data_IF_845535407602
#
_entry.id   IF_845535407602
#
_cell.length_a   1.000
_cell.length_b   1.000
_cell.length_c   1.000
_cell.angle_alpha   90.00
_cell.angle_beta   90.00
_cell.angle_gamma   90.00
#
_symmetry.space_group_name_H-M   'P 1'
#
loop_
_entity.id
_entity.type
_entity.pdbx_description
1 polymer ?
#
# COMPACT_ATOMS: atom_id res chain seq x y z
N UNK A 1 -11.68 18.87 28.35
CA UNK A 1 -10.91 19.85 27.71
C UNK A 1 -10.16 19.41 26.64
N UNK A 2 -9.18 18.07 26.89
CA UNK A 2 -8.63 16.69 26.11
C UNK A 2 -9.25 16.76 25.20
N UNK A 3 -11.07 16.67 25.11
CA UNK A 3 -11.30 15.30 23.97
C UNK A 3 -11.61 16.04 22.74
N UNK A 4 -11.23 17.40 22.65
CA UNK A 4 -11.51 18.41 21.21
C UNK A 4 -10.10 18.33 20.63
N UNK A 5 -8.91 17.50 20.86
CA UNK A 5 -7.58 17.52 20.03
C UNK A 5 -7.16 16.03 19.67
N UNK A 6 -7.75 15.21 20.26
CA UNK A 6 -7.11 13.97 19.57
C UNK A 6 -7.71 13.70 18.42
N UNK A 7 -6.95 13.76 17.31
CA UNK A 7 -7.07 13.42 15.68
C UNK A 7 -6.59 12.17 15.10
N UNK A 8 -5.70 11.13 16.13
CA UNK A 8 -5.18 9.89 16.14
C UNK A 8 -4.89 9.33 17.11
N UNK A 9 -5.49 8.07 17.33
CA UNK A 9 -5.22 6.93 18.43
C UNK A 9 -4.48 5.28 17.65
N UNK A 10 -3.66 5.29 18.29
CA UNK A 10 -3.15 3.60 18.18
C UNK A 10 -2.89 2.86 18.89
N UNK A 11 -4.25 1.30 19.01
CA UNK A 11 -4.06 0.30 19.38
C UNK A 11 -2.98 -0.16 19.22
N UNK A 12 -2.11 -0.93 20.35
CA UNK A 12 -0.91 -2.12 20.00
C UNK A 12 -1.50 -3.17 20.72
N UNK A 13 -0.54 -4.60 19.91
CA UNK A 13 -1.30 -5.60 20.23
C UNK A 13 -2.53 -5.76 20.73
N UNK A 14 -3.89 -5.62 19.66
CA UNK A 14 -4.98 -6.15 20.24
C UNK A 14 -5.20 -7.27 21.15
N UNK A 15 -5.84 -7.33 22.12
CA UNK A 15 -6.22 -8.85 22.31
C UNK A 15 -7.59 -9.44 22.22
N UNK A 16 -6.99 -10.75 21.89
CA UNK A 16 -8.69 -11.48 21.45
C UNK A 16 -8.99 -11.88 22.58
N UNK A 17 -10.33 -11.28 22.85
CA UNK A 17 -11.30 -11.79 24.04
C UNK A 17 -11.21 -13.65 24.00
N UNK A 18 -10.58 -13.96 25.42
CA UNK A 18 -10.18 -15.45 25.39
C UNK A 18 -11.51 -15.34 26.65
N UNK A 19 -12.63 -14.48 26.84
CA UNK A 19 -14.04 -15.05 27.91
C UNK A 19 -14.99 -16.31 26.95
N UNK A 20 -14.77 -16.42 25.88
CA UNK A 20 -15.61 -17.22 25.06
C UNK A 20 -15.11 -18.84 24.72
N UNK A 21 -13.47 -18.79 24.78
CA UNK A 21 -13.04 -19.92 24.62
C UNK A 21 -13.00 -21.04 25.37
N UNK A 22 -13.97 -21.91 25.50
CA UNK A 22 -13.58 -23.06 26.55
C UNK A 22 -13.08 -24.12 25.96
N UNK A 23 -11.71 -24.09 26.41
CA UNK A 23 -11.02 -25.27 26.20
C UNK A 23 -11.28 -26.58 26.96
N UNK A 24 -12.28 -27.12 26.07
CA UNK A 24 -12.51 -28.63 27.11
C UNK A 24 -11.69 -29.68 26.70
N UNK A 25 -10.88 -29.86 27.75
CA UNK A 25 -9.95 -31.58 27.48
C UNK A 25 -10.67 -32.72 28.06
N UNK A 26 -10.66 -33.48 27.38
CA UNK A 26 -11.78 -34.60 28.15
C UNK A 26 -11.57 -34.77 29.76
N UNK A 27 -12.78 -34.23 29.81
CA UNK A 27 -13.25 -34.36 31.76
C UNK A 27 -13.32 -32.81 32.10
N UNK A 28 -12.25 -31.85 31.85
CA UNK A 28 -12.60 -30.80 32.03
C UNK A 28 -12.89 -29.45 31.41
N UNK A 29 -14.16 -28.74 31.99
CA UNK A 29 -14.12 -27.34 31.65
C UNK A 29 -13.73 -26.38 32.36
N UNK A 30 -12.46 -25.72 31.75
CA UNK A 30 -12.53 -24.13 32.49
C UNK A 30 -12.92 -23.29 31.46
N UNK A 31 -13.79 -22.81 32.77
CA UNK A 31 -14.04 -21.29 32.17
C UNK A 31 -13.27 -20.20 33.28
N UNK A 32 -12.29 -19.19 32.52
CA UNK A 32 -11.64 -18.38 33.24
C UNK A 32 -12.41 -17.40 33.80
N UNK A 33 -12.88 -16.74 34.82
CA UNK A 33 -13.51 -15.66 35.13
C UNK A 33 -12.96 -14.75 35.73
N UNK A 34 -12.87 -13.82 34.10
CA UNK A 34 -12.52 -12.77 33.88
C UNK A 34 -13.02 -11.71 34.09
N UNK A 35 -12.19 -10.88 34.62
CA UNK A 35 -13.36 -9.40 34.91
C UNK A 35 -13.71 -8.99 33.33
N UNK A 36 -14.88 -7.91 33.77
CA UNK A 36 -15.98 -7.59 32.71
C UNK A 36 -15.84 -6.63 31.69
N UNK A 37 -14.71 -6.34 31.30
CA UNK A 37 -14.35 -5.27 30.17
C UNK A 37 -13.47 -5.80 29.10
N UNK A 38 -14.32 -6.58 27.96
CA UNK A 38 -13.49 -7.08 26.94
C UNK A 38 -12.76 -5.91 26.22
N UNK A 39 -11.08 -6.04 26.09
CA UNK A 39 -10.44 -5.47 25.38
C UNK A 39 -11.29 -4.21 24.10
N UNK A 40 -12.21 -5.33 23.51
CA UNK A 40 -13.12 -4.38 22.35
C UNK A 40 -13.73 -3.40 23.08
N UNK A 41 -14.84 -3.72 23.99
CA UNK A 41 -15.48 -2.99 24.31
C UNK A 41 -14.91 -1.40 24.64
N UNK A 42 -13.47 -1.74 25.41
CA UNK A 42 -13.05 -0.37 25.70
C UNK A 42 -11.84 0.26 24.81
N UNK A 43 -11.76 -0.66 23.60
CA UNK A 43 -11.29 -0.21 22.95
C UNK A 43 -12.07 1.05 21.90
N UNK A 44 -13.10 0.19 21.45
CA UNK A 44 -15.16 1.03 21.34
C UNK A 44 -15.32 2.08 21.98
N UNK A 45 -15.35 2.35 23.57
CA UNK A 45 -15.93 2.85 24.28
C UNK A 45 -14.93 4.29 23.89
N UNK A 46 -13.36 4.26 24.26
CA UNK A 46 -12.74 5.24 24.03
C UNK A 46 -12.83 5.78 22.22
N UNK A 47 -13.04 5.03 21.53
CA UNK A 47 -13.15 5.89 20.11
C UNK A 47 -14.39 6.50 20.19
N UNK A 48 -15.66 6.49 20.35
CA UNK A 48 -16.60 6.52 20.98
C UNK A 48 -16.63 8.19 21.89
N UNK A 49 -15.82 8.16 22.93
CA UNK A 49 -15.38 9.27 23.48
C UNK A 49 -14.78 10.51 22.77
N UNK A 50 -13.99 10.27 21.31
CA UNK A 50 -13.22 11.56 20.69
C UNK A 50 -13.80 11.68 19.08
N UNK A 51 -14.54 13.00 19.41
CA UNK A 51 -15.58 12.81 18.28
C UNK A 51 -15.17 14.23 16.95
N UNK A 52 -13.31 13.93 17.35
CA UNK A 52 -12.56 14.82 16.12
C UNK A 52 -11.63 13.59 15.65
N UNK A 53 -11.54 11.72 16.12
CA UNK A 53 -10.78 11.07 15.86
C UNK A 53 -10.77 10.99 14.09
N UNK A 54 -10.07 11.14 13.47
CA UNK A 54 -9.86 11.16 12.24
C UNK A 54 -8.81 10.14 11.82
N UNK A 55 -8.07 9.80 12.47
CA UNK A 55 -7.09 8.33 11.92
C UNK A 55 -7.48 7.61 13.83
N UNK A 56 -7.69 5.76 13.41
CA UNK A 56 -7.34 4.76 14.08
C UNK A 56 -5.88 3.93 13.27
N UNK A 57 -4.94 3.43 14.01
CA UNK A 57 -4.06 2.61 13.64
C UNK A 57 -4.28 1.77 14.92
N UNK A 58 -4.82 -0.38 14.14
CA UNK A 58 -4.56 -0.97 14.84
C UNK A 58 -3.35 -1.37 14.46
N UNK A 59 -1.81 -1.69 15.07
CA UNK A 59 -0.68 -2.24 15.41
C UNK A 59 -0.23 -3.68 15.92
N UNK A 60 0.48 -4.55 15.65
CA UNK A 60 0.19 -5.62 15.90
C UNK A 60 -0.22 -6.36 16.31
N UNK A 61 -1.79 -6.64 15.47
CA UNK A 61 -2.71 -7.43 14.98
C UNK A 61 -2.00 -9.41 15.16
N UNK A 62 -2.22 -10.01 16.22
CA UNK A 62 -2.63 -11.57 16.70
C UNK A 62 -2.62 -11.97 15.54
N UNK A 63 -2.41 -13.31 15.03
CA UNK A 63 -3.14 -14.69 14.60
C UNK A 63 -4.49 -14.84 15.35
N UNK A 64 -5.30 -14.89 14.53
CA UNK A 64 -7.24 -15.24 15.65
C UNK A 64 -8.00 -13.83 15.79
N UNK A 65 -6.85 -13.03 16.34
CA UNK A 65 -7.94 -11.24 16.64
C UNK A 65 -8.79 -11.30 15.82
N UNK A 66 -9.98 -10.89 15.86
CA UNK A 66 -11.74 -10.74 15.32
C UNK A 66 -12.19 -9.83 16.05
N UNK A 67 -12.98 -8.87 15.59
CA UNK A 67 -13.96 -8.18 15.99
C UNK A 67 -15.24 -9.02 15.94
N UNK A 68 -15.97 -9.35 17.54
CA UNK A 68 -17.07 -9.87 17.04
C UNK A 68 -18.32 -9.61 16.26
N UNK A 69 -19.02 -10.35 15.87
CA UNK A 69 -19.92 -9.98 14.65
C UNK A 69 -20.77 -8.85 15.59
N UNK A 70 -21.06 -8.79 16.55
CA UNK A 70 -21.65 -7.57 17.40
C UNK A 70 -21.59 -6.13 17.03
N UNK A 71 -20.16 -6.40 16.63
CA UNK A 71 -19.20 -4.98 16.76
C UNK A 71 -20.06 -4.11 15.30
N UNK A 72 -19.98 -5.16 14.42
CA UNK A 72 -20.93 -4.89 12.71
C UNK A 72 -21.55 -3.85 13.23
N UNK A 73 -22.87 -3.90 14.10
CA UNK A 73 -23.81 -3.00 14.70
C UNK A 73 -23.20 -2.12 15.21
N UNK A 74 -21.98 -1.49 15.44
CA UNK A 74 -21.25 -0.06 15.85
C UNK A 74 -21.89 0.81 15.01
N UNK A 75 -22.40 0.10 13.97
CA UNK A 75 -22.91 1.58 12.77
C UNK A 75 -24.53 1.90 13.39
N UNK A 76 -25.22 1.47 13.98
CA UNK A 76 -26.40 1.46 14.51
C UNK A 76 -26.12 1.73 15.87
N UNK A 77 -25.13 1.71 16.97
CA UNK A 77 -24.64 2.12 18.31
C UNK A 77 -24.17 3.78 18.05
N UNK A 78 -23.82 3.59 16.74
CA UNK A 78 -22.90 5.22 16.29
C UNK A 78 -24.80 5.94 15.77
N UNK A 79 -25.61 5.92 14.95
CA UNK A 79 -26.37 5.79 14.87
C UNK A 79 -27.44 6.83 16.03
N UNK A 80 -27.94 5.79 16.72
CA UNK A 80 -28.25 5.22 17.44
C UNK A 80 -28.48 7.13 18.94
N UNK A 81 -26.48 7.05 18.85
CA UNK A 81 -26.01 8.04 19.84
C UNK A 81 -25.54 9.28 18.74
N UNK A 82 -26.45 9.41 17.97
CA UNK A 82 -25.56 10.47 16.80
C UNK A 82 -23.87 10.95 16.97
N UNK A 83 -23.19 9.65 16.95
CA UNK A 83 -22.21 9.67 17.08
C UNK A 83 -21.22 8.93 15.57
N UNK A 84 -20.86 9.71 14.94
CA UNK A 84 -20.16 9.26 13.56
C UNK A 84 -18.65 9.63 13.92
N UNK A 85 -17.95 8.98 14.15
CA UNK A 85 -16.20 9.19 14.46
C UNK A 85 -16.08 9.55 12.85
N UNK A 86 -15.67 11.44 12.61
CA UNK A 86 -15.11 11.40 11.03
C UNK A 86 -13.92 10.81 10.71
N UNK A 87 -13.24 9.28 10.69
CA UNK A 87 -12.72 8.04 11.14
C UNK A 87 -12.02 8.43 9.29
N UNK A 88 -11.35 9.54 9.00
CA UNK A 88 -10.73 8.85 7.52
C UNK A 88 -9.66 8.02 7.22
N UNK A 89 -9.24 7.54 8.11
CA UNK A 89 -8.26 6.97 7.85
C UNK A 89 -7.92 5.57 9.43
N UNK A 90 -7.52 4.62 8.37
CA UNK A 90 -7.35 3.04 9.09
C UNK A 90 -5.93 2.70 8.51
N UNK A 91 -5.23 2.70 9.82
CA UNK A 91 -3.93 1.38 9.53
C UNK A 91 -4.36 0.47 10.48
N UNK A 92 -3.75 -0.78 9.56
CA UNK A 92 -3.48 -2.09 10.18
C UNK A 92 -1.91 -2.81 9.91
N UNK A 93 -1.87 -3.60 10.77
CA UNK A 93 -0.37 -4.17 10.80
C UNK A 93 -0.65 -5.28 11.39
N UNK A 94 -0.37 -6.48 10.76
CA UNK A 94 -0.01 -7.51 12.00
C UNK A 94 1.06 -8.00 12.51
N UNK A 95 1.28 -8.53 13.39
CA UNK A 95 2.35 -8.39 14.42
C UNK A 95 3.47 -9.09 13.64
N UNK A 96 4.60 -8.61 13.89
CA UNK A 96 5.94 -9.31 13.54
C UNK A 96 6.28 -10.73 12.98
N UNK A 97 6.12 -10.91 12.02
CA UNK A 97 6.51 -12.49 11.77
C UNK A 97 5.22 -12.94 11.19
N UNK A 98 4.12 -12.36 11.58
CA UNK A 98 2.86 -12.67 10.75
C UNK A 98 2.22 -12.04 9.63
N UNK A 99 1.74 -13.14 8.92
CA UNK A 99 1.16 -12.57 7.90
C UNK A 99 -0.22 -12.83 7.81
N UNK A 100 -1.29 -11.60 8.08
CA UNK A 100 -2.21 -12.49 8.97
C UNK A 100 -3.78 -11.77 7.45
N UNK A 101 -4.33 -12.88 7.36
CA UNK A 101 -5.76 -12.73 6.53
C UNK A 101 -6.76 -11.16 7.20
N UNK A 102 -6.30 -10.24 5.92
CA UNK A 102 -7.51 -8.94 6.09
C UNK A 102 -8.83 -10.12 5.95
N UNK A 103 -9.27 -9.97 7.55
CA UNK A 103 -10.90 -10.32 8.06
C UNK A 103 -12.16 -9.62 7.82
N UNK A 104 -13.03 -9.41 7.07
CA UNK A 104 -13.65 -8.37 6.72
C UNK A 104 -14.34 -7.73 8.10
N UNK A 105 -14.23 -8.53 9.33
CA UNK A 105 -14.79 -7.56 10.47
C UNK A 105 -13.35 -7.00 11.27
N UNK A 106 -12.37 -6.82 10.96
CA UNK A 106 -11.06 -6.49 10.79
C UNK A 106 -11.90 -4.75 10.32
N UNK A 107 -12.36 -4.63 9.84
CA UNK A 107 -13.03 -3.17 8.87
C UNK A 107 -14.39 -2.66 9.19
N UNK A 108 -15.25 -3.64 9.53
CA UNK A 108 -16.27 -2.87 9.58
C UNK A 108 -16.87 -2.58 10.81
N UNK A 109 -15.68 -2.42 12.18
CA UNK A 109 -16.49 -1.49 13.61
C UNK A 109 -16.02 -0.39 12.95
N UNK A 110 -15.01 0.06 11.93
CA UNK A 110 -14.72 1.66 11.51
C UNK A 110 -15.45 2.39 10.74
N UNK A 111 -16.47 1.46 10.35
CA UNK A 111 -17.70 2.48 8.92
C UNK A 111 -17.26 3.11 7.91
N UNK A 112 -17.37 4.44 7.58
CA UNK A 112 -17.10 4.91 6.21
C UNK A 112 -15.34 5.29 5.97
N UNK A 113 -14.64 4.56 5.95
CA UNK A 113 -13.43 5.02 5.73
C UNK A 113 -12.50 5.40 4.44
N UNK A 114 -11.80 6.90 3.84
CA UNK A 114 -11.55 7.08 2.77
C UNK A 114 -9.83 6.72 2.56
N UNK A 115 -9.53 6.27 3.66
CA UNK A 115 -7.76 6.05 3.17
C UNK A 115 -7.43 4.89 4.15
N UNK A 116 -6.88 3.66 3.55
CA UNK A 116 -6.67 2.31 4.33
C UNK A 116 -5.39 2.21 3.87
N UNK A 117 -4.52 1.69 5.25
CA UNK A 117 -2.86 1.38 4.90
C UNK A 117 -2.62 0.12 5.19
N UNK A 118 -2.46 -0.86 4.91
CA UNK A 118 -2.30 -2.35 5.41
C UNK A 118 -0.92 -2.74 4.94
N UNK A 119 -0.54 -3.44 6.53
CA UNK A 119 0.81 -3.48 6.56
C UNK A 119 0.97 -5.49 6.79
N UNK A 120 2.03 -5.75 5.95
CA UNK A 120 2.00 -7.54 5.97
C UNK A 120 0.83 -8.01 6.29
N UNK A 121 -0.39 -7.70 5.75
CA UNK A 121 -1.57 -8.43 5.79
C UNK A 121 -1.71 -9.38 4.48
N UNK A 122 -2.48 -10.47 4.56
CA UNK A 122 -3.33 -11.40 3.15
C UNK A 122 -4.31 -10.76 2.80
N UNK A 123 -4.24 -11.00 1.84
CA UNK A 123 -6.04 -10.30 0.84
C UNK A 123 -6.06 -11.56 0.12
N UNK A 124 -7.32 -12.45 0.60
CA UNK A 124 -7.80 -13.48 0.33
C UNK A 124 -9.72 -13.51 -0.41
N UNK A 125 -9.90 -15.00 -0.77
CA UNK A 125 -11.11 -14.87 -0.96
C UNK A 125 -12.41 -14.63 0.24
N UNK A 126 -11.71 -14.82 1.37
CA UNK A 126 -12.84 -14.52 2.60
C UNK A 126 -12.53 -12.74 2.97
N UNK A 127 -11.08 -12.33 2.49
CA UNK A 127 -11.13 -10.95 2.92
C UNK A 127 -12.22 -9.78 2.16
N UNK A 128 -12.59 -10.04 1.30
CA UNK A 128 -13.43 -8.81 0.57
C UNK A 128 -14.86 -9.79 0.61
N UNK A 129 -15.61 -10.28 1.52
CA UNK A 129 -16.90 -11.03 1.53
C UNK A 129 -17.56 -10.01 2.37
N UNK A 130 -18.89 -10.17 1.79
CA UNK A 130 -19.59 -9.26 2.08
C UNK A 130 -20.18 -9.94 3.66
N UNK A 131 -20.33 -8.35 4.40
CA UNK A 131 -21.03 -9.37 5.71
C UNK A 131 -22.26 -9.36 5.41
N UNK A 132 -22.87 -10.38 6.18
CA UNK A 132 -24.08 -10.39 6.39
C UNK A 132 -25.13 -9.43 7.22
N UNK A 133 -24.61 -8.76 7.73
CA UNK A 133 -25.02 -7.91 8.03
C UNK A 133 -24.94 -6.43 8.17
N UNK A 134 -24.31 -6.31 6.82
CA UNK A 134 -24.99 -4.62 5.85
C UNK A 134 -25.93 -4.85 5.03
N UNK A 135 -26.65 -5.91 5.77
CA UNK A 135 -28.30 -6.00 4.21
C UNK A 135 -29.34 -5.95 5.39
N UNK A 136 -28.94 -5.52 6.79
CA UNK A 136 -30.01 -5.21 7.45
C UNK A 136 -30.35 -3.97 8.13
N UNK A 137 -30.90 -3.23 7.08
CA UNK A 137 -31.98 -2.30 8.01
C UNK A 137 -33.26 -2.44 6.77
N UNK A 138 -34.32 -2.92 7.02
CA UNK A 138 -35.50 -2.42 6.72
C UNK A 138 -36.91 -3.36 7.05
N UNK A 139 -37.19 -2.82 8.51
CA UNK A 139 -38.20 -3.51 8.66
C UNK A 139 -38.87 -2.45 9.37
N UNK A 140 -38.28 -1.60 10.50
CA UNK A 140 -38.97 -0.50 11.39
C UNK A 140 -38.27 0.51 11.22
N UNK A 141 -37.32 0.97 10.75
CA UNK A 141 -36.60 2.76 10.85
C UNK A 141 -35.52 3.00 9.58
N UNK A 142 -35.44 4.49 9.30
CA UNK A 142 -35.06 4.79 8.58
C UNK A 142 -33.79 4.93 8.39
N UNK A 143 -33.22 3.56 8.22
CA UNK A 143 -31.45 3.34 8.07
C UNK A 143 -30.72 3.80 6.74
N UNK A 144 -31.61 4.26 6.13
CA UNK A 144 -30.74 4.59 4.37
C UNK A 144 -31.37 5.85 4.25
N UNK A 145 -30.40 7.02 3.80
CA UNK A 145 -30.97 7.98 3.34
C UNK A 145 -31.26 7.62 2.26
N UNK A 146 -32.28 8.30 1.03
CA UNK A 146 -31.98 7.83 -0.29
C UNK A 146 -30.91 7.92 -1.30
N UNK A 147 -30.08 8.54 -0.95
CA UNK A 147 -28.80 8.11 -1.30
C UNK A 147 -28.08 6.82 -0.86
N UNK A 148 -27.86 6.07 0.03
CA UNK A 148 -27.35 5.11 0.59
C UNK A 148 -28.23 3.69 0.46
N UNK A 149 -29.28 4.05 0.14
CA UNK A 149 -30.48 2.99 -0.65
C UNK A 149 -30.24 2.57 -2.09
N UNK A 150 -29.47 3.80 -2.66
CA UNK A 150 -28.69 4.01 -4.52
C UNK A 150 -27.10 3.23 -3.91
N UNK A 151 -26.42 2.99 -3.08
CA UNK A 151 -25.40 2.78 -3.05
C UNK A 151 -25.54 1.12 -2.84
N UNK A 152 -26.21 0.62 -2.09
CA UNK A 152 -26.62 -1.03 -2.07
C UNK A 152 -26.66 -1.61 -3.18
N UNK A 153 -27.65 -0.88 -4.26
CA UNK A 153 -27.98 -1.06 -5.38
C UNK A 153 -27.20 -1.05 -6.33
N UNK A 154 -25.77 -0.48 -6.26
CA UNK A 154 -24.89 -0.49 -6.99
C UNK A 154 -23.27 -0.91 -6.50
N UNK A 155 -22.81 -1.84 -6.12
CA UNK A 155 -22.43 -2.85 -5.83
C UNK A 155 -20.78 -1.54 -5.49
N UNK A 156 -20.93 -0.35 -4.93
CA UNK A 156 -20.15 0.35 -4.18
C UNK A 156 -19.71 -0.22 -2.83
N UNK A 157 -18.84 -0.83 -2.65
CA UNK A 157 -18.92 -1.55 -1.29
C UNK A 157 -17.77 -0.93 -0.39
N UNK A 158 -16.71 -0.10 -0.98
CA UNK A 158 -16.24 0.36 -0.35
C UNK A 158 -16.03 2.08 -0.68
N UNK A 159 -15.95 2.96 0.04
CA UNK A 159 -16.16 4.42 0.09
C UNK A 159 -13.87 4.78 -0.26
N UNK A 160 -13.00 3.42 -0.01
CA UNK A 160 -11.81 3.81 0.17
C UNK A 160 -11.64 4.59 -1.32
N UNK A 161 -10.46 5.82 -1.06
CA UNK A 161 -10.28 6.31 -2.41
C UNK A 161 -8.53 6.28 -2.20
N UNK A 162 -8.19 5.66 -1.02
CA UNK A 162 -6.41 5.70 -1.26
C UNK A 162 -6.39 4.56 0.00
N UNK A 163 -5.43 3.86 -1.44
CA UNK A 163 -5.15 2.45 -0.88
C UNK A 163 -3.73 2.23 -0.65
N UNK A 164 -2.82 1.89 0.60
CA UNK A 164 -1.62 1.30 0.60
C UNK A 164 -1.33 -0.06 0.98
N UNK A 165 -0.96 -0.55 0.09
CA UNK A 165 -0.26 -2.17 0.45
C UNK A 165 1.02 -2.41 0.71
N UNK A 166 1.24 -2.27 1.85
CA UNK A 166 3.12 -2.45 2.48
C UNK A 166 3.60 -3.92 2.79
N UNK A 167 3.95 -4.62 2.16
CA UNK A 167 4.50 -5.69 2.82
C UNK A 167 3.47 -7.33 2.52
N UNK A 168 2.21 -6.64 1.82
CA UNK A 168 1.02 -7.50 1.61
C UNK A 168 1.43 -8.65 0.94
N UNK A 169 0.56 -9.65 1.07
CA UNK A 169 0.47 -10.96 -0.27
C UNK A 169 -0.94 -11.04 -0.29
N UNK A 170 -0.98 -10.81 -2.15
CA UNK A 170 -2.55 -10.91 -2.23
C UNK A 170 -2.97 -12.47 -3.12
N UNK A 171 -3.96 -13.30 -2.84
CA UNK A 171 -3.77 -14.83 -3.31
C UNK A 171 -4.57 -14.55 -4.32
N UNK A 172 -4.38 -15.43 -5.27
CA UNK A 172 -4.90 -15.19 -6.41
C UNK A 172 -6.61 -15.47 -6.89
N UNK A 173 -7.04 -15.87 -5.58
CA UNK A 173 -8.31 -15.96 -5.46
C UNK A 173 -8.96 -14.35 -4.53
N UNK A 174 -8.27 -13.71 -3.91
CA UNK A 174 -8.46 -12.64 -3.97
C UNK A 174 -8.63 -11.48 -4.73
N UNK A 175 -7.58 -11.60 -5.28
CA UNK A 175 -7.46 -10.50 -6.99
C UNK A 175 -8.71 -10.15 -7.49
N UNK A 176 -9.60 -11.21 -7.46
CA UNK A 176 -11.07 -11.10 -8.29
C UNK A 176 -12.10 -10.33 -7.88
N UNK A 177 -11.52 -10.01 -6.39
CA UNK A 177 -12.64 -9.44 -5.11
C UNK A 177 -12.31 -7.58 -5.28
N UNK A 178 -10.49 -7.66 -5.69
CA UNK A 178 -9.81 -5.87 -5.69
C UNK A 178 -11.06 -5.30 -6.28
N UNK A 179 -11.21 -5.44 -7.75
CA UNK A 179 -11.92 -5.02 -8.45
C UNK A 179 -13.39 -4.10 -8.51
N UNK A 180 -13.84 -5.08 -7.72
CA UNK A 180 -15.23 -4.91 -6.80
C UNK A 180 -15.73 -4.38 -5.65
N UNK A 181 -14.93 -4.63 -4.89
CA UNK A 181 -14.61 -3.93 -3.32
C UNK A 181 -14.01 -2.83 -3.62
N UNK A 182 -12.85 -2.61 -4.13
CA UNK A 182 -11.94 -1.06 -3.89
C UNK A 182 -12.45 -0.14 -5.94
N UNK A 183 -13.45 -0.36 -6.03
CA UNK A 183 -13.93 0.41 -7.23
C UNK A 183 -13.67 1.82 -7.11
N UNK A 184 -13.67 2.42 -5.78
CA UNK A 184 -13.37 4.03 -5.32
C UNK A 184 -11.95 4.40 -5.65
N UNK A 185 -11.31 3.33 -5.54
CA UNK A 185 -9.84 3.38 -5.35
C UNK A 185 -9.23 4.43 -6.62
N UNK A 186 -8.62 5.79 -5.98
CA UNK A 186 -7.62 6.41 -6.94
C UNK A 186 -6.24 6.46 -6.53
N UNK A 187 -6.21 6.45 -5.58
CA UNK A 187 -4.40 6.61 -5.20
C UNK A 187 -4.44 5.46 -4.48
N UNK A 188 -3.14 4.35 -5.59
CA UNK A 188 -2.65 3.25 -5.39
C UNK A 188 -1.06 3.61 -4.83
N UNK A 189 -0.58 2.80 -3.34
CA UNK A 189 0.35 2.88 -3.13
C UNK A 189 1.15 1.88 -3.07
N UNK A 190 1.91 1.21 -3.61
CA UNK A 190 2.85 -0.46 -3.49
C UNK A 190 3.63 -0.16 -3.00
N UNK A 191 4.11 -0.61 -1.61
CA UNK A 191 5.65 -0.35 -0.68
C UNK A 191 6.00 -1.88 -0.49
N UNK A 192 7.12 -1.94 -0.31
CA UNK A 192 7.80 -3.59 0.14
C UNK A 192 7.35 -4.76 -0.70
N UNK A 193 6.76 -4.32 -1.72
CA UNK A 193 6.54 -5.73 -2.95
C UNK A 193 7.41 -7.19 -2.54
N UNK A 194 6.29 -7.97 -2.57
CA UNK A 194 7.39 -9.40 -2.27
C UNK A 194 7.48 -9.98 -3.60
N UNK A 195 6.63 -9.64 -4.44
CA UNK A 195 6.82 -10.12 -6.04
C UNK A 195 6.96 -9.04 -7.10
N UNK A 196 7.71 -8.66 -7.86
CA UNK A 196 7.20 -7.54 -9.03
C UNK A 196 6.14 -8.21 -9.60
N UNK A 197 5.33 -9.35 -9.82
CA UNK A 197 3.98 -9.18 -10.34
C UNK A 197 3.14 -8.40 -9.72
N UNK A 198 3.14 -8.00 -8.69
CA UNK A 198 2.39 -7.36 -7.64
C UNK A 198 1.93 -6.02 -8.15
N UNK A 199 2.60 -5.58 -8.90
CA UNK A 199 2.63 -4.32 -9.70
C UNK A 199 1.38 -4.33 -10.63
N UNK A 200 0.63 -5.58 -11.35
CA UNK A 200 0.03 -5.97 -12.36
C UNK A 200 -1.30 -5.48 -11.37
N UNK A 201 -1.15 -6.01 -10.03
CA UNK A 201 -2.52 -5.52 -9.09
C UNK A 201 -3.34 -4.06 -9.17
N UNK A 202 -2.72 -3.27 -9.77
CA UNK A 202 -2.66 -1.89 -10.39
C UNK A 202 -3.80 -1.48 -11.49
N UNK A 203 -3.94 -3.20 -12.38
CA UNK A 203 -4.98 -3.31 -13.32
C UNK A 203 -6.40 -3.51 -12.53
N UNK A 204 -6.66 -4.14 -11.11
CA UNK A 204 -7.73 -3.80 -10.36
C UNK A 204 -8.74 -2.82 -9.86
N UNK A 205 -7.68 -1.87 -10.22
CA UNK A 205 -8.45 -0.33 -9.63
C UNK A 205 -9.30 0.29 -10.83
N UNK A 206 -10.38 0.42 -11.37
CA UNK A 206 -10.79 1.25 -12.48
C UNK A 206 -10.66 2.57 -12.71
N UNK A 207 -10.74 2.84 -11.78
CA UNK A 207 -10.54 4.66 -11.46
C UNK A 207 -9.47 4.98 -10.69
N UNK A 208 -8.27 3.98 -10.77
CA UNK A 208 -6.97 4.93 -10.56
C UNK A 208 -6.53 5.95 -10.98
N UNK A 209 -5.93 7.38 -10.76
CA UNK A 209 -5.17 7.93 -11.25
C UNK A 209 -4.44 8.41 -11.07
N UNK A 210 -4.03 8.08 -9.53
CA UNK A 210 -2.59 8.16 -9.20
C UNK A 210 -2.03 6.06 -8.55
N UNK A 211 -0.59 6.26 -9.08
CA UNK A 211 0.28 4.71 -8.41
C UNK A 211 1.80 5.27 -8.03
N UNK A 212 1.76 4.66 -6.92
CA UNK A 212 2.83 5.17 -5.91
C UNK A 212 3.91 3.64 -6.16
N UNK A 213 5.13 3.54 -6.61
CA UNK A 213 5.34 2.16 -6.68
C UNK A 213 7.21 3.06 -5.95
N UNK A 214 7.11 1.83 -4.96
CA UNK A 214 8.44 1.67 -4.13
C UNK A 214 9.63 1.26 -4.82
N UNK A 215 10.51 1.53 -5.32
CA UNK A 215 11.89 0.68 -6.02
C UNK A 215 12.55 0.38 -5.32
N UNK A 216 12.72 0.37 -3.35
CA UNK A 216 13.69 -0.06 -2.75
C UNK A 216 12.95 -1.50 -2.54
N UNK A 217 11.74 -1.68 -2.89
CA UNK A 217 10.88 -3.42 -2.76
C UNK A 217 11.95 -4.40 -3.17
N UNK A 218 12.02 -5.49 -2.26
CA UNK A 218 12.34 -7.04 -2.10
C UNK A 218 12.81 -7.47 -3.39
N UNK A 219 11.39 -7.50 -4.16
CA UNK A 219 10.64 -7.62 -5.26
C UNK A 219 12.11 -7.26 -6.59
N UNK A 220 12.54 -6.11 -6.12
CA UNK A 220 13.61 -5.69 -7.79
C UNK A 220 14.71 -6.18 -7.13
N UNK A 221 15.05 -6.78 -6.29
CA UNK A 221 16.39 -7.61 -6.07
C UNK A 221 16.60 -8.99 -6.45
N UNK A 222 16.18 -9.40 -7.40
CA UNK A 222 15.75 -11.22 -8.18
C UNK A 222 16.91 -11.74 -7.02
N UNK A 223 16.41 -12.42 -5.45
CA UNK A 223 16.91 -13.15 -4.89
C UNK A 223 15.92 -13.94 -4.31
N UNK A 224 15.72 -14.77 -5.55
CA UNK A 224 15.77 -16.41 -5.29
C UNK A 224 16.74 -16.87 -5.14
N UNK A 225 17.00 -17.57 -4.20
CA UNK A 225 19.15 -17.78 -3.79
C UNK A 225 18.93 -19.00 -4.90
N UNK A 226 18.40 -19.64 -6.00
CA UNK A 226 18.32 -20.47 -6.66
C UNK A 226 19.19 -19.44 -7.97
N UNK A 227 18.62 -18.78 -8.27
CA UNK A 227 18.04 -17.61 -9.51
C UNK A 227 20.41 -16.99 -9.44
N UNK A 228 20.07 -16.25 -8.17
CA UNK A 228 21.15 -15.84 -7.66
C UNK A 228 22.56 -16.75 -7.71
N UNK A 229 22.60 -18.29 -8.12
CA UNK A 229 23.44 -19.15 -8.26
C UNK A 229 23.93 -18.79 -9.90
N UNK A 230 23.13 -19.04 -10.65
CA UNK A 230 23.08 -18.68 -12.09
C UNK A 230 23.25 -17.71 -12.36
N UNK A 231 22.91 -16.88 -12.04
CA UNK A 231 23.66 -15.35 -12.25
C UNK A 231 25.18 -15.05 -11.79
N UNK A 232 25.39 -15.52 -10.72
CA UNK A 232 26.85 -15.78 -10.30
C UNK A 232 27.77 -16.88 -10.87
N UNK A 233 27.31 -17.59 -11.76
CA UNK A 233 28.23 -18.40 -12.46
C UNK A 233 28.60 -18.25 -13.70
N UNK A 234 27.61 -17.36 -14.35
CA UNK A 234 27.51 -16.79 -15.53
C UNK A 234 28.33 -15.53 -15.79
N UNK A 235 28.06 -14.69 -14.81
CA UNK A 235 29.12 -13.14 -14.90
C UNK A 235 29.79 -13.54 -13.33
N UNK A 236 30.94 -13.16 -13.97
CA UNK A 236 32.16 -13.32 -12.74
C UNK A 236 31.48 -12.25 -11.76
N UNK A 237 31.89 -13.21 -10.40
CA UNK A 237 31.66 -12.28 -8.94
C UNK A 237 32.11 -10.88 -8.33
N UNK A 238 33.03 -10.15 -9.42
CA UNK A 238 33.50 -9.01 -9.33
C UNK A 238 32.11 -8.23 -9.53
N UNK A 239 31.35 -8.23 -10.49
CA UNK A 239 30.48 -6.83 -10.79
C UNK A 239 29.13 -6.59 -9.95
N UNK A 240 28.75 -7.76 -9.05
CA UNK A 240 27.77 -7.46 -7.98
C UNK A 240 28.23 -6.58 -7.14
N UNK A 241 29.32 -7.40 -6.12
CA UNK A 241 30.37 -6.80 -5.43
C UNK A 241 30.80 -5.22 -5.52
N UNK A 242 30.92 -4.78 -7.05
CA UNK A 242 31.22 -3.74 -7.98
C UNK A 242 30.23 -2.80 -7.31
N UNK A 243 29.19 -3.56 -7.51
CA UNK A 243 27.54 -2.38 -7.79
C UNK A 243 27.18 -2.15 -6.35
N UNK A 244 27.55 -3.09 -5.20
CA UNK A 244 26.84 -2.88 -4.20
C UNK A 244 27.69 -1.86 -3.33
N UNK A 245 29.01 -1.86 -3.66
CA UNK A 245 30.28 -1.27 -3.43
C UNK A 245 30.21 0.11 -3.87
N UNK A 246 29.34 0.09 -4.94
CA UNK A 246 29.25 1.47 -5.52
C UNK A 246 27.68 1.88 -4.80
N UNK A 247 26.93 1.69 -4.35
CA UNK A 247 25.40 1.37 -3.93
C UNK A 247 24.13 2.12 -5.10
N UNK A 248 24.73 1.27 -6.47
CA UNK A 248 24.02 1.27 -7.13
C UNK A 248 22.43 0.80 -6.73
N UNK A 249 21.48 1.17 -6.82
CA UNK A 249 20.18 0.80 -6.54
C UNK A 249 20.07 -0.60 -7.46
N UNK A 250 19.25 -1.64 -6.42
CA UNK A 250 19.06 -2.76 -7.31
C UNK A 250 18.06 -3.19 -8.46
N UNK A 251 17.10 -2.41 -8.56
CA UNK A 251 16.48 -1.83 -9.44
C UNK A 251 16.74 -1.10 -10.72
N UNK A 252 17.64 -1.07 -10.88
CA UNK A 252 18.59 -0.35 -12.32
C UNK A 252 19.41 -1.61 -12.79
N UNK A 253 20.16 -2.51 -11.67
CA UNK A 253 20.79 -3.45 -12.34
C UNK A 253 19.97 -4.80 -12.46
N UNK A 254 18.30 -4.73 -12.51
CA UNK A 254 17.88 -5.71 -12.72
C UNK A 254 16.73 -5.43 -13.54
N UNK A 255 16.54 -4.51 -13.81
CA UNK A 255 15.39 -3.37 -14.66
C UNK A 255 14.79 -4.62 -16.30
N UNK A 256 15.85 -4.97 -16.43
CA UNK A 256 15.88 -5.87 -17.55
C UNK A 256 14.88 -7.24 -17.54
N UNK A 257 15.11 -8.37 -16.15
CA UNK A 257 13.97 -8.86 -15.67
C UNK A 257 12.49 -8.73 -15.88
N UNK A 258 12.10 -7.42 -15.39
CA UNK A 258 10.84 -7.27 -14.88
C UNK A 258 10.53 -6.05 -15.88
N UNK A 259 11.13 -5.41 -16.90
CA UNK A 259 10.74 -4.58 -18.27
C UNK A 259 9.57 -4.69 -18.47
N UNK A 260 9.17 -6.13 -18.77
CA UNK A 260 7.58 -6.56 -19.55
C UNK A 260 6.56 -6.45 -18.50
N UNK A 261 6.97 -6.39 -17.08
CA UNK A 261 5.93 -6.09 -16.22
C UNK A 261 5.49 -4.39 -15.93
N UNK A 262 7.00 -3.76 -15.75
CA UNK A 262 6.68 -2.29 -15.77
C UNK A 262 5.70 -1.76 -16.81
N UNK A 263 6.06 -2.17 -18.55
CA UNK A 263 5.73 -1.88 -19.66
C UNK A 263 4.12 -1.90 -19.43
N UNK A 264 3.65 -3.08 -18.84
CA UNK A 264 2.22 -3.74 -18.58
C UNK A 264 1.61 -2.74 -17.69
N UNK A 265 2.10 -1.72 -16.84
CA UNK A 265 1.25 -0.72 -15.79
C UNK A 265 0.03 0.18 -16.32
N UNK A 266 -0.69 0.02 -15.96
CA UNK A 266 -2.40 0.57 -16.24
C UNK A 266 -2.25 1.81 -16.59
N UNK A 267 -2.09 2.71 -17.60
CA UNK A 267 -2.43 4.07 -17.77
C UNK A 267 -2.90 4.52 -16.85
N UNK A 268 -2.15 5.49 -16.02
CA UNK A 268 -2.54 6.49 -14.81
C UNK A 268 -2.40 8.01 -15.32
N UNK A 269 -3.13 8.94 -14.96
CA UNK A 269 -2.79 10.48 -15.05
C UNK A 269 -1.60 10.53 -14.37
N UNK A 270 -0.90 10.37 -12.89
CA UNK A 270 0.36 10.55 -12.10
C UNK A 270 1.08 8.47 -11.69
N UNK A 271 2.07 8.77 -11.96
CA UNK A 271 2.83 8.01 -11.65
C UNK A 271 4.19 8.42 -10.15
N UNK A 272 4.44 7.75 -9.40
CA UNK A 272 5.16 8.32 -8.22
C UNK A 272 6.19 7.21 -7.76
N UNK A 273 7.33 7.20 -8.51
CA UNK A 273 8.49 6.05 -7.83
C UNK A 273 8.83 6.79 -6.25
N UNK A 274 9.12 6.30 -5.59
CA UNK A 274 9.29 6.38 -4.17
C UNK A 274 10.61 5.67 -3.57
N UNK A 275 11.59 6.18 -2.37
CA UNK A 275 12.87 5.48 -2.31
C UNK A 275 13.40 5.62 -3.57
N UNK A 276 13.46 6.49 -4.72
CA UNK A 276 14.51 6.96 -5.95
C UNK A 276 15.53 7.07 -4.96
N UNK A 277 16.71 6.41 -6.14
CA UNK A 277 18.15 6.33 -5.68
C UNK A 277 18.91 6.51 -7.08
N UNK A 278 19.37 7.63 -7.43
CA UNK A 278 20.46 7.91 -8.84
C UNK A 278 21.70 7.84 -8.70
N UNK A 279 22.21 7.25 -7.42
CA UNK A 279 23.66 7.20 -7.54
C UNK A 279 24.47 6.38 -8.40
N UNK A 280 25.17 7.18 -9.33
CA UNK A 280 26.36 6.12 -10.22
C UNK A 280 24.98 5.72 -11.68
N UNK A 281 24.16 6.52 -11.83
CA UNK A 281 23.81 6.55 -13.24
C UNK A 281 23.78 7.67 -13.55
N UNK A 282 24.30 7.42 -14.99
CA UNK A 282 24.77 8.34 -15.94
C UNK A 282 23.24 8.33 -17.22
N UNK A 283 23.81 9.83 -17.85
CA UNK A 283 23.39 9.54 -19.59
C UNK A 283 23.67 9.02 -20.19
N UNK A 284 23.20 8.52 -21.20
CA UNK A 284 23.72 7.32 -21.86
C UNK A 284 23.63 7.77 -23.51
N UNK A 285 24.08 8.23 -24.49
CA UNK A 285 23.27 8.36 -25.84
C UNK A 285 22.52 7.32 -25.94
N UNK A 286 21.51 7.56 -27.32
CA UNK A 286 21.17 6.14 -27.73
C UNK A 286 21.47 5.64 -28.71
N UNK A 287 22.39 5.91 -29.17
CA UNK A 287 23.50 5.28 -29.82
C UNK A 287 24.46 4.17 -29.71
N UNK A 288 24.62 4.49 -28.24
CA UNK A 288 25.56 3.74 -27.28
C UNK A 288 24.79 2.42 -26.25
N UNK A 289 23.36 2.68 -26.90
CA UNK A 289 22.87 0.99 -26.08
C UNK A 289 22.83 0.07 -26.37
N UNK A 290 22.91 -0.51 -27.81
CA UNK A 290 24.09 -1.61 -28.49
C UNK A 290 25.11 -1.69 -28.21
N UNK A 291 25.92 -0.85 -27.23
CA UNK A 291 27.44 -0.98 -27.27
C UNK A 291 27.45 -2.01 -25.85
N UNK A 292 28.36 -2.90 -26.40
CA UNK A 292 28.47 -4.04 -24.91
C UNK A 292 29.84 -3.66 -24.02
N UNK A 293 30.46 -2.46 -24.35
CA UNK A 293 30.86 -1.40 -23.15
C UNK A 293 29.71 -0.43 -21.97
N UNK A 294 28.77 -0.19 -22.53
CA UNK A 294 27.95 0.71 -22.12
C UNK A 294 27.09 0.10 -20.41
N UNK A 295 27.77 0.59 -19.96
CA UNK A 295 27.52 -0.05 -18.41
C UNK A 295 25.78 -0.10 -18.59
N UNK A 296 25.60 -1.58 -18.39
CA UNK A 296 24.43 -2.42 -17.58
C UNK A 296 23.23 -1.63 -16.75
N UNK A 297 23.73 -1.13 -15.74
CA UNK A 297 22.82 -0.09 -15.10
C UNK A 297 22.42 1.16 -15.81
N UNK A 298 23.20 1.52 -16.11
CA UNK A 298 23.05 3.21 -17.11
C UNK A 298 22.10 2.90 -18.31
N UNK A 299 22.24 1.69 -19.43
CA UNK A 299 21.63 1.11 -20.51
C UNK A 299 19.80 1.03 -20.02
N UNK A 300 19.73 0.34 -18.63
CA UNK A 300 18.14 0.12 -18.02
C UNK A 300 18.15 0.95 -17.28
N UNK A 301 18.69 2.03 -16.95
CA UNK A 301 18.04 3.26 -16.81
C UNK A 301 17.40 4.08 -17.62
N UNK A 302 18.32 3.85 -18.86
CA UNK A 302 17.79 4.77 -20.07
C UNK A 302 16.58 3.94 -20.57
N UNK A 303 16.16 2.31 -20.46
CA UNK A 303 15.21 1.87 -20.90
C UNK A 303 13.99 2.21 -19.84
N UNK A 304 14.00 2.28 -18.88
CA UNK A 304 13.38 2.57 -17.67
C UNK A 304 12.84 4.48 -18.08
N UNK A 305 13.70 4.98 -18.16
CA UNK A 305 13.21 6.68 -18.48
C UNK A 305 12.28 6.54 -19.74
N UNK A 306 12.90 6.20 -20.55
CA UNK A 306 12.02 5.70 -22.08
C UNK A 306 10.68 5.39 -22.26
N UNK A 307 10.56 4.14 -20.93
CA UNK A 307 9.34 3.93 -20.57
C UNK A 307 7.98 4.49 -20.21
N UNK A 308 8.94 5.71 -19.42
CA UNK A 308 7.75 6.56 -18.36
C UNK A 308 7.15 7.73 -19.51
N UNK A 309 7.78 7.82 -20.48
CA UNK A 309 7.27 8.99 -22.06
C UNK A 309 5.88 8.60 -21.62
N UNK A 310 5.17 7.25 -21.54
CA UNK A 310 3.50 6.58 -21.16
C UNK A 310 2.74 7.30 -20.52
N UNK A 311 3.27 8.08 -19.22
CA UNK A 311 2.41 8.94 -18.38
C UNK A 311 2.69 9.77 -18.23
N UNK A 312 1.87 10.90 -18.05
CA UNK A 312 1.42 12.23 -17.86
C UNK A 312 2.23 13.05 -17.06
N UNK A 313 1.77 12.52 -15.81
CA UNK A 313 3.01 13.11 -14.70
C UNK A 313 3.95 11.94 -13.98
N UNK A 314 5.41 12.16 -14.22
CA UNK A 314 5.79 11.10 -13.76
C UNK A 314 6.71 11.98 -12.70
N UNK A 315 7.20 11.42 -11.08
CA UNK A 315 7.38 12.21 -10.02
C UNK A 315 8.48 10.90 -9.14
N UNK A 316 9.73 11.38 -9.04
CA UNK A 316 10.69 10.54 -8.65
C UNK A 316 10.61 11.19 -7.01
N UNK A 317 10.46 10.75 -5.97
CA UNK A 317 10.82 10.82 -4.76
C UNK A 317 11.79 10.08 -3.73
N UNK A 318 12.69 11.05 -3.53
CA UNK A 318 14.29 10.30 -3.22
C UNK A 318 14.23 9.62 -1.75
N UNK A 319 15.50 8.89 -1.58
CA UNK A 319 15.70 8.30 -0.34
C UNK A 319 15.93 8.56 0.08
N UNK A 320 15.79 8.89 1.66
CA UNK A 320 15.83 9.24 3.39
C UNK A 320 17.88 9.59 3.16
N UNK A 321 18.28 8.84 2.47
CA UNK A 321 20.16 9.44 2.76
C UNK A 321 20.76 9.83 1.72
N UNK A 322 20.36 11.00 1.33
CA UNK A 322 20.33 12.23 0.04
C UNK A 322 22.32 12.38 0.29
N UNK A 323 22.58 11.91 1.45
CA UNK A 323 24.34 12.66 1.87
C UNK A 323 25.17 11.48 0.92
N UNK A 324 24.88 10.26 -0.19
CA UNK A 324 25.27 9.59 -0.89
C UNK A 324 25.16 9.88 -2.61
N UNK A 325 24.10 10.59 -2.34
CA UNK A 325 23.73 11.22 -3.79
C UNK A 325 24.92 12.48 -4.26
N UNK A 326 25.30 12.26 -5.08
CA UNK A 326 25.68 13.38 -6.08
C UNK A 326 24.86 14.57 -6.69
N UNK A 327 25.23 15.97 -6.08
CA UNK A 327 24.56 16.91 -6.19
C UNK A 327 24.40 16.98 -7.79
N UNK A 328 23.02 17.01 -8.57
CA UNK A 328 22.88 17.19 -9.31
C UNK A 328 22.38 19.01 -9.76
N UNK A 329 23.09 19.64 -10.66
CA UNK A 329 22.40 20.53 -11.43
C UNK A 329 21.19 20.27 -12.34
N UNK A 330 20.66 21.57 -12.24
CA UNK A 330 19.14 21.25 -13.35
C UNK A 330 20.01 20.54 -14.94
N UNK A 331 20.83 20.66 -15.27
CA UNK A 331 21.20 20.34 -16.25
C UNK A 331 21.98 18.72 -17.10
N UNK A 332 22.58 18.43 -15.39
CA UNK A 332 22.80 16.98 -15.06
C UNK A 332 21.68 16.15 -15.37
N UNK A 333 20.62 16.68 -14.78
CA UNK A 333 18.97 16.12 -14.53
C UNK A 333 18.36 16.42 -16.12
N UNK A 334 18.39 17.39 -16.52
CA UNK A 334 17.95 17.17 -18.05
C UNK A 334 18.37 16.13 -18.77
N UNK A 335 20.08 16.07 -18.91
CA UNK A 335 20.70 14.98 -19.57
C UNK A 335 20.18 13.42 -19.35
N UNK A 336 19.95 13.25 -17.91
CA UNK A 336 19.62 11.72 -17.71
C UNK A 336 18.04 12.19 -17.81
N UNK A 337 17.33 12.80 -17.61
CA UNK A 337 16.13 12.11 -17.22
C UNK A 337 15.48 12.49 -19.41
N UNK A 338 16.25 13.16 -19.65
CA UNK A 338 16.04 13.05 -21.34
C UNK A 338 15.31 12.26 -21.86
N UNK A 339 15.54 10.66 -21.52
CA UNK A 339 14.67 9.93 -22.19
C UNK A 339 13.15 9.40 -21.62
N UNK A 340 12.82 9.98 -20.42
CA UNK A 340 11.45 10.89 -19.89
C UNK A 340 10.93 11.92 -20.60
N UNK A 341 10.79 12.54 -21.19
CA UNK A 341 10.58 14.01 -21.86
C UNK A 341 10.18 13.80 -22.78
N UNK A 342 8.98 13.93 -22.83
CA UNK A 342 7.78 14.61 -24.24
C UNK A 342 7.21 15.99 -24.28
N UNK A 343 6.64 16.28 -25.10
CA UNK A 343 6.38 17.27 -25.42
C UNK A 343 5.14 18.01 -24.04
N UNK A 344 4.33 17.18 -23.16
CA UNK A 344 3.26 16.83 -22.66
C UNK A 344 3.45 16.69 -21.32
N UNK A 345 4.32 15.70 -21.49
CA UNK A 345 4.35 15.03 -19.54
C UNK A 345 5.56 15.95 -18.99
N UNK A 346 4.81 15.79 -17.75
CA UNK A 346 5.24 16.53 -16.39
C UNK A 346 6.25 15.75 -15.35
N UNK A 347 7.68 15.73 -15.42
CA UNK A 347 8.54 14.98 -14.69
C UNK A 347 9.13 15.94 -13.10
N UNK A 348 8.88 15.09 -12.01
CA UNK A 348 9.49 16.37 -11.04
C UNK A 348 10.29 15.30 -10.04
N UNK A 349 11.50 16.08 -9.60
CA UNK A 349 12.04 14.98 -8.62
C UNK A 349 11.92 16.18 -7.03
N UNK A 350 11.41 15.34 -6.07
CA UNK A 350 11.14 15.54 -5.16
C UNK A 350 12.19 15.16 -4.20
N UNK A 351 12.56 15.56 -3.08
CA UNK A 351 13.42 15.11 -2.05
C UNK A 351 12.64 14.55 -0.56
N UNK A 352 12.65 14.03 0.03
CA UNK A 352 12.06 13.29 0.96
C UNK A 352 10.81 14.18 1.68
N UNK A 353 11.61 15.57 1.85
CA UNK A 353 10.67 16.54 2.55
C UNK A 353 9.76 17.19 1.62
N UNK A 354 9.53 16.20 0.47
CA UNK A 354 9.15 17.45 -0.48
C UNK A 354 9.27 18.08 -1.53
N UNK A 355 10.56 19.20 -0.89
CA UNK A 355 11.66 19.94 -1.75
C UNK A 355 11.66 19.46 -2.77
N UNK A 356 11.04 20.64 -3.95
CA UNK A 356 11.15 20.32 -5.24
C UNK A 356 12.79 20.24 -6.16
N UNK A 357 14.02 19.09 -6.55
CA UNK A 357 15.06 19.24 -6.61
C UNK A 357 15.09 19.57 -8.35
N UNK A 358 13.85 19.25 -9.16
CA UNK A 358 14.04 19.46 -10.55
C UNK A 358 12.90 19.14 -11.05
N UNK A 359 12.19 20.29 -11.97
CA UNK A 359 10.85 20.23 -12.32
C UNK A 359 10.94 20.72 -13.94
N UNK A 360 10.30 19.71 -14.59
CA UNK A 360 9.93 19.97 -16.41
C UNK A 360 8.35 19.64 -16.42
N UNK A 361 8.01 21.20 -17.75
CA UNK A 361 6.70 21.15 -17.87
C UNK A 361 5.58 21.33 -16.93
N UNK A 362 5.87 21.62 -15.50
CA UNK A 362 5.29 22.34 -14.67
C UNK A 362 4.05 22.89 -15.25
N UNK A 363 2.64 22.54 -15.64
CA UNK A 363 1.44 23.39 -15.82
C UNK A 363 1.18 24.19 -14.57
N UNK A 364 1.34 25.60 -14.70
CA UNK A 364 1.22 25.95 -13.22
C UNK A 364 -0.09 25.94 -13.16
#
# INVERSE_FOLDING_TARGET
MLQLYVQSIDFIKPEKDLSHESTSIVGFNFKPNAPSDNYITLLLEVVSLLPNLSEISLRQISPGFQFPEWTSTLKTYALEHNYYPTLRRLRMSSEFGWSIPLRPNLLWPFGLIDELILYDMVIDSHSLTKPALLTLSNENGPLVSKDAAILESNNRWSPIQSLTLSSCSIASSGSRLLAGYFREVRSLRLVSLKSHYDLLLAHCFPHLETLYIDLNSKCFSLYNSSEALVINTQNNNSNYAYFNSKFVPKFYLNYGHFVEVMEKLPRVNKVSFVNCSFTNITPVDPEDLENPECNLVNTNGFKFFAMLQNFDRVEFIMLKNYKLHQRRTRDEWTKLLQPCFTSTNSVRILDKDGSVLFTRNERP
#
